data_IF_137399930953
#
_entry.id   IF_137399930953
#
_cell.length_a   1.000
_cell.length_b   1.000
_cell.length_c   1.000
_cell.angle_alpha   90.00
_cell.angle_beta   90.00
_cell.angle_gamma   90.00
#
_symmetry.space_group_name_H-M   'P 1'
#
loop_
_entity.id
_entity.type
_entity.pdbx_description
1 polymer ?
#
# COMPACT_ATOMS: atom_id res chain seq x y z
N UNK A 1 10.30 -15.24 3.57
CA UNK A 1 9.34 -14.01 2.82
C UNK A 1 10.06 -12.61 3.37
N UNK A 2 10.16 -11.76 2.73
CA UNK A 2 10.81 -10.50 2.78
C UNK A 2 10.24 -9.53 3.29
N UNK A 3 8.74 -8.98 2.85
CA UNK A 3 7.51 -8.38 2.78
C UNK A 3 6.65 -8.19 3.84
N UNK A 4 7.19 -9.66 4.48
CA UNK A 4 5.98 -9.77 6.16
C UNK A 4 5.67 -8.52 6.98
N UNK A 5 7.18 -7.79 6.90
CA UNK A 5 6.92 -7.04 7.59
C UNK A 5 7.02 -5.32 7.09
N UNK A 6 6.83 -5.04 5.47
CA UNK A 6 7.11 -4.22 5.39
C UNK A 6 5.45 -3.47 5.11
N UNK A 7 5.38 -2.17 5.49
CA UNK A 7 3.85 -1.71 5.08
C UNK A 7 3.92 -0.79 4.40
N UNK A 8 2.51 -0.51 4.14
CA UNK A 8 2.17 0.77 3.07
C UNK A 8 0.93 0.99 3.70
N UNK A 9 1.59 2.68 3.73
CA UNK A 9 0.31 3.67 3.77
C UNK A 9 -0.92 3.91 3.31
N UNK A 10 -1.98 4.10 3.80
CA UNK A 10 -3.32 4.08 2.64
C UNK A 10 -3.32 5.38 3.27
N UNK A 11 -4.30 5.75 1.94
CA UNK A 11 -4.71 7.04 1.68
C UNK A 11 -5.56 7.59 2.78
N UNK A 12 -6.25 6.44 3.27
CA UNK A 12 -7.78 7.07 4.57
C UNK A 12 -6.98 6.37 5.76
N UNK A 13 -5.78 7.18 6.25
CA UNK A 13 -4.21 6.91 7.19
C UNK A 13 -4.79 5.13 8.04
N UNK A 14 -4.61 4.33 7.01
CA UNK A 14 -4.70 2.52 7.19
C UNK A 14 -3.25 1.77 7.33
N UNK A 15 -2.78 0.73 7.44
CA UNK A 15 -1.65 0.05 6.88
C UNK A 15 -1.97 -1.21 6.72
N UNK A 16 -1.35 -1.35 5.03
CA UNK A 16 -1.73 -2.38 4.54
C UNK A 16 0.26 -3.32 4.27
N UNK A 17 -0.67 -4.70 5.17
CA UNK A 17 0.80 -5.56 4.63
C UNK A 17 0.78 -5.84 3.27
N UNK A 18 2.52 -5.11 2.93
CA UNK A 18 3.66 -5.60 1.28
C UNK A 18 3.52 -6.43 0.73
N UNK A 19 3.31 -8.12 1.76
CA UNK A 19 3.16 -9.44 1.45
C UNK A 19 1.79 -10.08 1.02
N UNK A 20 0.45 -9.00 1.14
CA UNK A 20 -0.65 -9.07 0.88
C UNK A 20 -0.83 -8.55 -0.64
N UNK A 21 -0.18 -7.70 -0.89
CA UNK A 21 -0.70 -7.07 -2.36
C UNK A 21 -0.57 -8.24 -3.51
N UNK A 22 -1.65 -8.14 -3.76
CA UNK A 22 -1.56 -9.10 -5.37
C UNK A 22 -2.00 -8.53 -6.65
N UNK A 23 -2.06 -7.27 -6.70
CA UNK A 23 -2.25 -6.25 -8.12
C UNK A 23 -1.91 -4.51 -7.29
N UNK A 24 -1.83 -3.79 -8.49
CA UNK A 24 -1.69 -2.67 -8.49
C UNK A 24 -2.28 -1.99 -9.69
N UNK A 25 -3.44 -0.75 -9.32
CA UNK A 25 -4.46 -0.67 -10.67
C UNK A 25 -4.63 1.33 -10.21
N UNK A 26 -4.75 1.95 -11.64
CA UNK A 26 -4.75 3.00 -11.59
C UNK A 26 -6.09 3.14 -12.20
N UNK A 27 -6.97 3.77 -11.78
CA UNK A 27 -8.49 4.44 -12.05
C UNK A 27 -8.87 5.64 -12.02
N UNK A 28 -9.75 5.92 -12.56
CA UNK A 28 -10.72 7.29 -12.31
C UNK A 28 -11.71 7.21 -11.65
N UNK A 29 -11.93 7.99 -11.07
CA UNK A 29 -13.28 8.23 -9.71
C UNK A 29 -14.63 8.22 -11.17
N UNK A 30 -15.27 7.93 -10.48
CA UNK A 30 -16.35 8.06 -11.28
C UNK A 30 -16.84 9.42 -12.05
N UNK A 31 -17.25 9.74 -12.92
CA UNK A 31 -16.94 11.44 -13.12
C UNK A 31 -18.60 12.16 -12.75
N UNK A 32 -18.28 13.00 -11.98
CA UNK A 32 -20.07 14.12 -11.26
C UNK A 32 -19.89 15.01 -11.92
N UNK A 33 -20.87 15.28 -12.16
CA UNK A 33 -21.71 17.11 -12.69
C UNK A 33 -20.75 18.34 -11.79
N UNK A 34 -19.95 19.09 -12.92
CA UNK A 34 -19.52 19.66 -12.12
C UNK A 34 -18.16 19.44 -10.69
N UNK A 35 -17.70 18.32 -11.06
CA UNK A 35 -16.41 17.90 -10.14
C UNK A 35 -15.24 16.86 -11.28
N UNK A 36 -14.31 17.58 -11.48
CA UNK A 36 -12.82 16.95 -12.39
C UNK A 36 -12.84 15.50 -11.56
N UNK A 37 -13.04 14.47 -12.54
CA UNK A 37 -12.28 13.04 -12.09
C UNK A 37 -11.00 13.54 -11.33
N UNK A 38 -11.18 12.32 -10.21
CA UNK A 38 -9.69 12.17 -9.82
C UNK A 38 -8.96 10.46 -10.33
N UNK A 39 -7.54 10.41 -10.20
CA UNK A 39 -7.14 9.11 -10.34
C UNK A 39 -7.21 8.92 -9.12
N UNK A 40 -7.19 7.38 -8.84
CA UNK A 40 -7.01 6.48 -7.59
C UNK A 40 -5.41 5.64 -7.82
N UNK A 41 -4.69 5.45 -7.21
CA UNK A 41 -4.23 4.08 -7.07
C UNK A 41 -4.09 3.20 -6.27
N UNK A 42 -4.85 2.06 -6.43
CA UNK A 42 -5.39 0.90 -5.52
C UNK A 42 -4.28 -0.18 -5.46
N UNK A 43 -4.04 -0.94 -4.53
CA UNK A 43 -3.86 -2.13 -4.22
C UNK A 43 -4.64 -2.77 -4.00
N UNK A 44 -4.89 -3.61 -4.37
CA UNK A 44 -5.41 -5.34 -4.36
C UNK A 44 -5.30 -5.95 -3.48
N UNK A 45 -5.95 -6.33 -2.54
CA UNK A 45 -5.42 -7.48 -1.99
C UNK A 45 -6.32 -8.54 -1.73
N UNK A 46 -5.65 -10.01 -1.76
CA UNK A 46 -6.74 -11.30 -1.18
C UNK A 46 -6.63 -11.13 0.01
N UNK A 47 -8.25 -10.85 0.42
CA UNK A 47 -8.59 -11.87 1.98
C UNK A 47 -9.43 -12.51 2.00
N UNK A 48 -9.49 -13.50 2.64
CA UNK A 48 -10.39 -14.63 2.48
C UNK A 48 -11.32 -13.91 3.42
N UNK A 49 -12.61 -14.65 2.59
CA UNK A 49 -14.24 -14.38 2.80
C UNK A 49 -14.19 -15.56 3.48
N UNK A 50 -15.20 -15.46 4.56
CA UNK A 50 -15.89 -16.77 5.08
C UNK A 50 -16.01 -16.29 6.98
N UNK A 51 -17.35 -17.10 7.03
CA UNK A 51 -17.98 -16.85 8.66
C UNK A 51 -17.43 -17.79 9.36
N UNK A 52 -16.93 -19.06 8.31
CA UNK A 52 -16.20 -19.92 9.53
C UNK A 52 -18.01 -21.33 9.23
N UNK A 53 -18.92 -21.05 8.21
CA UNK A 53 -19.67 -22.23 8.15
C UNK A 53 -19.34 -23.31 7.00
N UNK A 54 -18.96 -24.31 8.02
CA UNK A 54 -19.14 -25.47 7.06
C UNK A 54 -18.61 -26.14 5.94
N UNK A 55 -17.31 -25.59 5.66
CA UNK A 55 -17.00 -26.48 4.42
C UNK A 55 -15.24 -26.19 4.13
N UNK A 56 -14.29 -26.90 3.89
CA UNK A 56 -13.07 -26.85 3.61
C UNK A 56 -12.75 -25.44 2.86
N UNK A 57 -13.60 -24.51 2.46
CA UNK A 57 -13.55 -23.71 1.75
C UNK A 57 -13.37 -22.08 1.71
N UNK A 58 -12.71 -22.04 1.97
CA UNK A 58 -12.57 -19.95 2.38
C UNK A 58 -12.27 -19.33 0.67
N UNK A 59 -13.42 -18.64 0.45
CA UNK A 59 -13.74 -17.58 -0.81
C UNK A 59 -12.79 -16.39 -0.46
N UNK A 60 -11.67 -16.62 -1.52
CA UNK A 60 -11.19 -15.22 -1.11
C UNK A 60 -11.89 -14.29 -2.35
N UNK A 61 -11.67 -13.01 -1.23
CA UNK A 61 -12.03 -11.87 -1.71
C UNK A 61 -11.26 -10.52 -2.02
N UNK A 62 -11.58 -9.80 -3.16
CA UNK A 62 -10.72 -9.05 -3.52
C UNK A 62 -11.45 -8.20 -2.97
N UNK A 63 -10.34 -7.13 -2.40
CA UNK A 63 -10.47 -5.82 -1.81
C UNK A 63 -9.43 -4.98 -2.22
N UNK A 64 -9.77 -3.63 -2.64
CA UNK A 64 -9.06 -2.67 -3.15
C UNK A 64 -8.77 -1.56 -1.92
N UNK A 65 -7.73 -1.07 -2.02
CA UNK A 65 -7.23 -0.36 -0.98
C UNK A 65 -6.47 0.63 -1.42
N UNK A 66 -7.27 2.40 -1.25
CA UNK A 66 -6.46 3.28 -1.92
C UNK A 66 -5.70 3.83 -1.45
N UNK A 67 -4.12 3.89 -2.34
CA UNK A 67 -2.87 4.12 -1.56
C UNK A 67 -2.69 5.92 -2.16
N UNK A 68 -3.31 6.18 -2.91
CA UNK A 68 -2.64 7.44 -3.11
C UNK A 68 -3.92 8.65 -4.03
N UNK A 69 -4.50 9.51 -4.47
CA UNK A 69 -4.99 10.66 -5.20
C UNK A 69 -4.05 11.42 -5.67
N UNK A 70 -4.52 11.90 -6.97
CA UNK A 70 -3.86 12.70 -8.04
C UNK A 70 -5.23 13.36 -8.91
N UNK A 71 -4.61 14.39 -9.40
CA UNK A 71 -5.48 15.15 -10.74
C UNK A 71 -5.17 14.19 -11.71
N UNK A 72 -4.11 14.01 -12.51
CA UNK A 72 -3.80 13.03 -13.73
C UNK A 72 -3.33 11.79 -13.23
N UNK A 73 -3.57 11.03 -14.08
CA UNK A 73 -3.46 9.60 -14.48
C UNK A 73 -1.93 8.95 -13.75
N UNK A 74 -1.49 8.58 -12.76
CA UNK A 74 -0.44 7.85 -12.34
C UNK A 74 0.04 6.69 -12.90
N UNK A 75 0.75 6.80 -13.86
CA UNK A 75 0.35 6.14 -15.11
C UNK A 75 2.19 5.20 -14.83
N UNK A 76 3.16 5.47 -14.25
CA UNK A 76 4.20 5.09 -13.55
C UNK A 76 4.25 4.46 -12.10
N UNK A 77 2.98 4.68 -11.60
CA UNK A 77 3.56 4.58 -10.12
C UNK A 77 2.48 2.93 -9.79
N UNK A 78 1.44 1.95 -10.45
CA UNK A 78 1.98 0.66 -10.29
C UNK A 78 3.62 -0.18 -10.58
N UNK A 79 3.86 0.40 -11.12
CA UNK A 79 5.48 -0.06 -11.21
C UNK A 79 6.47 0.37 -10.67
N UNK A 80 6.57 1.30 -10.18
CA UNK A 80 7.21 1.89 -8.98
C UNK A 80 7.28 1.72 -8.16
N UNK A 81 6.01 1.22 -7.78
CA UNK A 81 5.77 0.87 -6.35
C UNK A 81 5.86 -0.83 -6.22
N UNK A 82 5.98 -1.22 -7.25
CA UNK A 82 6.16 -2.98 -7.79
C UNK A 82 8.32 -2.96 -7.76
N UNK A 83 8.38 -2.31 -7.81
CA UNK A 83 9.93 -2.10 -8.33
C UNK A 83 10.81 -1.74 -6.85
N UNK A 84 9.81 -0.83 -6.19
CA UNK A 84 10.50 -0.92 -4.77
C UNK A 84 10.10 -1.95 -3.99
N UNK A 85 8.72 -2.47 -3.75
CA UNK A 85 8.19 -3.80 -3.32
C UNK A 85 9.90 -4.91 -3.34
N UNK A 86 10.03 -5.47 -4.68
CA UNK A 86 10.87 -6.62 -5.56
C UNK A 86 12.47 -5.24 -4.36
N UNK A 87 12.88 -4.79 -4.57
CA UNK A 87 13.87 -4.10 -3.61
C UNK A 87 14.00 -4.33 -2.38
N UNK A 88 12.85 -4.15 -1.38
CA UNK A 88 12.59 -4.56 0.11
C UNK A 88 12.37 -5.90 0.51
N UNK A 89 12.05 -7.09 -0.47
CA UNK A 89 11.95 -8.36 -0.65
C UNK A 89 13.36 -8.67 -0.22
N UNK A 90 14.09 -8.33 1.08
CA UNK A 90 14.99 -9.05 1.38
C UNK A 90 15.02 -9.30 2.80
N UNK A 91 15.57 -10.06 3.78
CA UNK A 91 15.50 -10.56 4.79
C UNK A 91 15.97 -9.41 5.63
N UNK A 92 15.11 -9.61 6.89
CA UNK A 92 14.91 -8.03 8.00
C UNK A 92 14.51 -7.02 7.53
N UNK A 93 14.00 -6.64 6.59
CA UNK A 93 13.53 -5.35 5.96
C UNK A 93 12.48 -4.79 6.69
N UNK A 94 11.92 -4.14 7.05
CA UNK A 94 10.92 -3.61 8.41
C UNK A 94 10.93 -2.52 7.86
N UNK A 95 9.44 -1.82 7.78
CA UNK A 95 9.65 -0.51 7.56
C UNK A 95 7.53 0.06 7.21
N UNK A 96 7.88 1.37 6.62
CA UNK A 96 6.55 1.78 6.22
C UNK A 96 7.13 2.43 4.40
N UNK A 97 6.18 1.97 3.56
CA UNK A 97 6.41 2.72 2.45
C UNK A 97 4.97 3.99 2.84
N UNK A 98 5.19 5.14 2.29
CA UNK A 98 4.72 6.13 2.48
C UNK A 98 4.19 6.65 0.57
N UNK A 99 2.96 6.52 0.35
CA UNK A 99 2.58 7.07 -1.10
C UNK A 99 2.34 8.31 -0.76
N UNK A 100 3.24 9.57 -1.91
CA UNK A 100 2.71 10.59 -1.74
C UNK A 100 2.25 11.13 -3.07
N UNK A 101 1.32 11.74 -3.41
CA UNK A 101 0.46 12.24 -4.59
C UNK A 101 1.50 13.74 -4.81
N UNK A 102 2.54 14.29 -6.20
CA UNK A 102 2.85 14.70 -6.71
C UNK A 102 2.05 15.43 -7.64
N UNK A 103 3.06 16.76 -8.53
CA UNK A 103 1.60 17.12 -9.69
C UNK A 103 2.58 16.00 -10.60
N UNK A 104 3.14 15.63 -10.56
CA UNK A 104 3.85 14.36 -11.71
C UNK A 104 3.39 13.02 -11.56
N UNK A 105 2.24 12.85 -10.32
CA UNK A 105 1.93 11.32 -10.31
C UNK A 105 2.21 10.94 -8.92
N UNK A 106 2.79 9.91 -8.41
CA UNK A 106 2.92 10.08 -7.17
C UNK A 106 4.18 8.70 -6.83
N UNK A 107 4.66 9.46 -5.67
CA UNK A 107 6.14 9.02 -5.26
C UNK A 107 5.75 8.59 -3.87
N UNK A 108 7.17 7.23 -3.46
CA UNK A 108 7.04 6.24 -2.91
C UNK A 108 8.48 6.89 -1.94
N UNK A 109 7.81 7.01 -0.65
CA UNK A 109 9.23 7.24 0.37
C UNK A 109 9.29 5.72 1.57
N UNK A 110 10.03 5.84 1.65
CA UNK A 110 10.30 4.27 2.67
C UNK A 110 11.24 4.75 4.22
N UNK A 111 10.73 4.59 5.28
CA UNK A 111 11.09 4.93 6.49
C UNK A 111 11.18 2.91 7.63
N UNK A 112 12.33 3.38 7.74
CA UNK A 112 13.10 1.85 8.33
C UNK A 112 12.78 1.99 9.78
N UNK A 113 11.94 0.80 10.17
CA UNK A 113 11.86 0.43 11.75
C UNK A 113 13.34 0.50 12.62
N UNK A 114 14.91 0.18 11.60
CA UNK A 114 15.78 0.09 12.54
C UNK A 114 16.32 1.23 12.69
N UNK A 115 16.14 2.80 11.84
CA UNK A 115 16.51 4.43 12.13
C UNK A 115 16.14 4.29 13.13
N UNK A 116 14.66 4.20 13.69
CA UNK A 116 13.83 4.39 14.85
C UNK A 116 14.21 4.38 16.12
N UNK A 117 15.43 2.76 16.31
CA UNK A 117 15.73 2.45 17.14
C UNK A 117 17.05 2.81 17.75
N UNK A 118 17.79 4.29 16.84
CA UNK A 118 18.77 4.67 17.26
C UNK A 118 18.68 6.07 17.67
N UNK A 119 17.29 6.32 17.57
CA UNK A 119 17.09 7.13 19.02
C UNK A 119 16.29 7.41 19.54
N UNK A 120 16.04 6.25 20.53
CA UNK A 120 14.61 6.18 21.39
C UNK A 120 15.22 5.82 22.76
N UNK A 121 16.11 5.12 23.19
CA UNK A 121 17.11 4.42 24.22
C UNK A 121 17.43 5.62 24.95
N UNK A 122 17.08 6.57 25.36
CA UNK A 122 17.77 7.26 26.70
C UNK A 122 16.58 7.97 27.21
N UNK A 123 16.20 6.75 28.02
CA UNK A 123 14.87 6.98 28.72
C UNK A 123 15.32 6.02 29.92
N UNK A 124 16.12 6.65 30.71
CA UNK A 124 16.49 5.90 32.62
C UNK A 124 15.46 6.51 33.83
N UNK A 125 14.97 5.52 34.37
CA UNK A 125 14.03 5.63 35.50
C UNK A 125 13.80 4.27 35.83
#
# INVERSE_FOLDING_TARGET
MGLDKVWIQTLSDGLLRADQVVGLTSHATPSLPGKAPRWLLDATVAVAAGSGAGGNTWDIGILHRTLAQTADEPTEAPEALARLLARLDQPGVAGIITPSATRHGVEFSFTSFAEDTAGSVSGTG
#
